data_IF_921910208838
#
_entry.id   IF_921910208838
#
_cell.length_a   1.000
_cell.length_b   1.000
_cell.length_c   1.000
_cell.angle_alpha   90.00
_cell.angle_beta   90.00
_cell.angle_gamma   90.00
#
_symmetry.space_group_name_H-M   'P 1'
#
loop_
_entity.id
_entity.type
_entity.pdbx_description
1 polymer ?
#
# COMPACT_ATOMS: atom_id res chain seq x y z
N UNK A 1 9.94 -4.32 3.07
CA UNK A 1 9.46 -3.73 1.86
C UNK A 1 9.46 -2.78 0.94
N UNK A 2 9.77 -1.95 1.25
CA UNK A 2 9.98 -0.54 0.53
C UNK A 2 11.12 -0.12 0.39
N UNK A 3 12.29 -1.14 0.86
CA UNK A 3 13.82 -1.28 0.76
C UNK A 3 14.13 -2.03 -1.39
N UNK A 4 13.10 -2.43 -0.94
CA UNK A 4 12.90 -3.41 -2.99
C UNK A 4 12.79 -2.22 -3.95
N UNK A 5 12.07 -1.35 -3.65
CA UNK A 5 11.32 -0.04 -4.15
C UNK A 5 12.05 1.19 -4.32
N UNK A 6 13.64 0.89 -3.44
CA UNK A 6 14.04 2.17 -3.59
C UNK A 6 13.75 3.13 -2.47
N UNK A 7 13.58 2.23 -0.98
CA UNK A 7 13.08 2.55 0.11
C UNK A 7 11.93 3.67 0.31
N UNK A 8 11.48 3.98 1.48
CA UNK A 8 10.12 4.85 1.97
C UNK A 8 10.19 6.27 1.30
N UNK A 9 11.32 6.83 1.32
CA UNK A 9 11.05 8.29 0.70
C UNK A 9 10.76 8.51 -1.24
N UNK A 10 11.28 7.40 -1.82
CA UNK A 10 10.92 6.77 -3.22
C UNK A 10 9.49 6.72 -3.23
N UNK A 11 9.18 5.62 -2.33
CA UNK A 11 7.57 5.07 -2.05
C UNK A 11 6.82 6.21 -2.20
N UNK A 12 7.33 7.17 -1.23
CA UNK A 12 6.39 8.33 -1.10
C UNK A 12 6.29 9.51 -1.81
N UNK A 13 7.15 9.85 -2.29
CA UNK A 13 7.21 10.34 -3.52
C UNK A 13 6.72 10.28 -4.49
N UNK A 14 7.01 8.94 -5.53
CA UNK A 14 6.11 8.45 -5.94
C UNK A 14 4.59 8.51 -5.99
N UNK A 15 4.24 7.77 -5.28
CA UNK A 15 2.70 7.99 -4.47
C UNK A 15 1.80 9.53 -3.96
N UNK A 16 3.15 10.45 -4.09
CA UNK A 16 2.78 11.59 -3.88
C UNK A 16 2.14 11.81 -2.52
N UNK A 17 2.56 11.14 -1.48
CA UNK A 17 2.01 10.86 -0.06
C UNK A 17 2.85 11.80 0.36
N UNK A 18 2.54 12.25 1.83
CA UNK A 18 3.94 12.62 2.61
C UNK A 18 4.22 11.40 3.57
N UNK A 19 5.42 11.39 3.95
CA UNK A 19 5.92 10.44 5.05
C UNK A 19 5.13 9.48 5.77
N UNK A 20 4.81 10.90 6.52
CA UNK A 20 3.85 10.39 7.79
C UNK A 20 2.34 10.17 7.20
N UNK A 21 1.61 10.56 6.55
CA UNK A 21 0.47 9.66 5.42
C UNK A 21 0.96 8.44 5.02
N UNK A 22 2.20 7.75 4.74
CA UNK A 22 2.61 6.40 4.51
C UNK A 22 2.60 5.92 5.81
N UNK A 23 3.46 6.61 6.83
CA UNK A 23 3.35 5.76 7.83
C UNK A 23 2.03 5.28 8.55
N UNK A 24 1.01 6.04 8.40
CA UNK A 24 -0.23 6.41 8.82
C UNK A 24 -0.88 5.35 8.61
N UNK A 25 -0.82 5.24 7.03
CA UNK A 25 -1.45 4.27 5.81
C UNK A 25 -0.88 2.60 6.10
N UNK A 26 0.15 2.77 6.47
CA UNK A 26 1.06 1.53 6.74
C UNK A 26 1.68 0.61 7.84
N UNK A 27 0.91 1.72 8.51
CA UNK A 27 1.45 1.31 10.19
C UNK A 27 0.06 0.09 10.62
N UNK A 28 0.80 -0.80 11.59
CA UNK A 28 -0.85 -2.21 11.92
C UNK A 28 -2.13 -1.52 12.74
N UNK A 29 -1.60 -0.22 12.88
CA UNK A 29 -2.85 -0.01 13.72
C UNK A 29 -3.49 1.38 12.62
N UNK A 30 -2.59 1.65 11.75
CA UNK A 30 -3.39 2.84 10.20
C UNK A 30 -5.02 2.90 10.10
N UNK A 31 -5.34 3.88 9.90
CA UNK A 31 -6.82 3.97 9.06
C UNK A 31 -6.26 3.87 7.59
N UNK A 32 -6.15 3.56 6.77
CA UNK A 32 -5.71 3.26 5.01
C UNK A 32 -6.78 4.00 4.17
N UNK A 33 -6.70 5.13 4.14
CA UNK A 33 -7.73 5.55 2.50
C UNK A 33 -7.34 4.48 1.99
N UNK A 34 -8.42 4.20 1.14
CA UNK A 34 -7.95 3.06 -0.05
C UNK A 34 -7.51 4.13 -1.32
N UNK A 35 -7.70 5.06 -1.35
CA UNK A 35 -6.85 5.64 -2.65
C UNK A 35 -5.58 5.89 -1.96
N UNK A 36 -5.12 6.11 -0.72
CA UNK A 36 -3.66 6.26 -0.32
C UNK A 36 -3.12 4.81 -0.21
N UNK A 37 -3.93 3.65 -0.25
CA UNK A 37 -3.12 2.47 -0.85
C UNK A 37 -2.69 1.80 -1.54
N UNK A 38 -3.89 2.09 -3.05
CA UNK A 38 -3.64 2.20 -4.06
C UNK A 38 -2.90 2.85 -4.91
N UNK A 39 -2.36 4.05 -4.32
CA UNK A 39 -1.00 4.63 -5.17
C UNK A 39 0.05 4.24 -4.51
N UNK A 40 0.53 3.48 -3.41
CA UNK A 40 1.70 3.16 -2.77
C UNK A 40 1.81 1.68 -3.65
N UNK A 41 0.35 0.82 -3.66
CA UNK A 41 0.86 -0.05 -4.43
C UNK A 41 1.06 0.05 -5.85
N UNK A 42 0.96 1.50 -7.01
CA UNK A 42 1.06 1.67 -8.25
C UNK A 42 2.32 2.13 -8.08
N UNK A 43 2.68 2.73 -7.17
CA UNK A 43 4.26 2.99 -7.54
C UNK A 43 5.08 1.76 -6.65
N UNK A 44 4.55 0.79 -6.26
CA UNK A 44 5.98 -0.16 -6.21
C UNK A 44 5.04 -1.37 -7.42
N UNK A 45 4.85 -0.85 -8.87
CA UNK A 45 4.66 -1.92 -9.44
C UNK A 45 3.41 -2.95 -9.38
N UNK A 46 2.48 -2.84 -8.30
CA UNK A 46 1.41 -3.49 -7.93
C UNK A 46 -0.21 -2.67 -7.80
N UNK A 47 -0.79 -4.10 -7.68
CA UNK A 47 -2.60 -3.10 -7.89
C UNK A 47 -3.28 -3.76 -6.88
N UNK A 48 -4.37 -3.49 -6.30
CA UNK A 48 -5.52 -4.45 -5.14
C UNK A 48 -6.35 -4.95 -6.31
N UNK A 49 -6.88 -6.49 -5.88
CA UNK A 49 -7.76 -7.22 -6.63
C UNK A 49 -8.44 -8.09 -5.51
N UNK A 50 -9.53 -7.88 -5.71
CA UNK A 50 -10.41 -8.68 -5.19
C UNK A 50 -10.98 -9.78 -5.64
N UNK A 51 -10.63 -11.08 -4.75
CA UNK A 51 -10.83 -12.87 -5.11
C UNK A 51 -11.89 -13.28 -3.90
N UNK A 52 -12.24 -13.90 -5.12
CA UNK A 52 -13.18 -15.13 -3.88
C UNK A 52 -13.05 -15.65 -2.75
N UNK A 53 -13.45 -15.41 -2.08
CA UNK A 53 -13.06 -16.16 -0.33
C UNK A 53 -13.19 -17.69 -0.60
N UNK A 54 -12.19 -18.55 -0.66
CA UNK A 54 -12.76 -19.97 -0.98
C UNK A 54 -13.42 -20.08 0.01
N UNK A 55 -14.72 -20.93 -0.27
CA UNK A 55 -16.20 -21.51 0.55
C UNK A 55 -15.27 -22.84 1.16
N UNK A 56 -15.13 -22.89 2.56
CA UNK A 56 -14.70 -23.52 3.25
C UNK A 56 -14.71 -25.33 3.47
N UNK A 57 -15.70 -25.63 2.08
CA UNK A 57 -16.45 -26.81 2.74
C UNK A 57 -16.30 -27.22 0.73
N UNK A 58 -15.46 -28.27 0.84
CA UNK A 58 -15.65 -29.22 -0.18
C UNK A 58 -14.97 -30.48 0.33
#
# INVERSE_FOLDING_TARGET
MTKAFGGVQTVADTAKLSPTQLYRTLSPNGNPVLSSLSAILKAMGLRLAVQQVPTPYE
#
